data_IF_990302530905
#
_entry.id   IF_990302530905
#
_cell.length_a   1.000
_cell.length_b   1.000
_cell.length_c   1.000
_cell.angle_alpha   90.00
_cell.angle_beta   90.00
_cell.angle_gamma   90.00
#
_symmetry.space_group_name_H-M   'P 1'
#
loop_
_entity.id
_entity.type
_entity.pdbx_description
1 polymer ?
#
# COMPACT_ATOMS: atom_id res chain seq x y z
N UNK A 1 -2.28 18.26 4.38
CA UNK A 1 -2.43 16.53 4.90
C UNK A 1 -1.06 16.65 5.59
N UNK A 2 -1.57 15.88 6.53
CA UNK A 2 -0.58 14.94 7.60
C UNK A 2 -0.41 13.57 6.82
N UNK A 3 0.51 13.10 6.85
CA UNK A 3 0.77 11.46 6.44
C UNK A 3 2.33 11.14 7.05
N UNK A 4 1.74 10.31 7.87
CA UNK A 4 2.76 9.12 8.68
C UNK A 4 2.67 7.81 8.07
N UNK A 5 3.52 7.56 7.49
CA UNK A 5 3.53 6.17 6.87
C UNK A 5 5.08 5.55 7.20
N UNK A 6 4.77 4.45 7.91
CA UNK A 6 5.81 2.94 7.81
C UNK A 6 6.09 1.72 7.54
N UNK A 7 6.69 1.28 6.99
CA UNK A 7 6.07 0.13 6.54
C UNK A 7 7.29 -1.23 7.23
N UNK A 8 6.76 -2.03 7.13
CA UNK A 8 7.68 -3.19 7.45
C UNK A 8 8.66 -3.64 6.67
N UNK A 9 9.91 -3.81 6.68
CA UNK A 9 11.48 -4.29 6.39
C UNK A 9 10.93 -5.42 5.33
N UNK A 10 10.55 -6.12 5.97
CA UNK A 10 10.12 -7.60 5.84
C UNK A 10 8.93 -8.32 5.21
N UNK A 11 7.92 -7.62 5.56
CA UNK A 11 6.64 -8.33 4.94
C UNK A 11 6.01 -6.79 4.08
N UNK A 12 5.13 -7.26 3.69
CA UNK A 12 4.86 -6.07 2.63
C UNK A 12 3.46 -4.86 2.96
N UNK A 13 3.60 -4.63 4.30
CA UNK A 13 2.66 -4.29 4.69
C UNK A 13 2.82 -3.34 5.56
N UNK A 14 1.54 -2.36 5.71
CA UNK A 14 2.21 -1.19 6.78
C UNK A 14 2.35 -1.35 8.37
N UNK A 15 3.36 -0.78 8.81
CA UNK A 15 3.50 -0.96 10.36
C UNK A 15 3.27 0.26 11.09
N UNK A 16 3.24 1.48 10.31
CA UNK A 16 2.12 2.63 10.96
C UNK A 16 1.46 3.41 9.63
N UNK A 17 0.35 4.08 9.40
CA UNK A 17 -0.51 4.35 8.48
C UNK A 17 -1.68 5.48 8.53
N UNK A 18 -1.17 6.56 8.91
CA UNK A 18 -1.92 7.68 9.39
C UNK A 18 -2.38 8.69 8.41
N UNK A 19 -3.53 9.07 8.38
CA UNK A 19 -3.53 10.61 7.38
C UNK A 19 -4.62 11.48 8.23
N UNK A 20 -3.50 12.32 8.37
CA UNK A 20 -4.39 13.35 9.22
C UNK A 20 -4.85 12.87 11.21
N UNK A 21 -3.91 12.15 11.01
CA UNK A 21 -4.15 11.47 12.36
C UNK A 21 -5.27 10.35 12.63
N UNK A 22 -5.72 9.93 11.43
CA UNK A 22 -6.57 8.95 11.27
C UNK A 22 -6.28 7.86 10.65
N UNK A 23 -6.00 6.81 11.50
CA UNK A 23 -5.40 5.45 11.19
C UNK A 23 -6.03 4.63 9.93
N UNK A 24 -5.23 4.49 8.72
CA UNK A 24 -5.62 4.33 7.45
C UNK A 24 -4.74 2.81 7.42
N UNK A 25 -5.66 2.19 6.32
CA UNK A 25 -5.16 1.01 5.68
C UNK A 25 -4.88 1.46 3.74
N UNK A 26 -3.82 0.50 3.37
CA UNK A 26 -3.37 0.62 2.19
C UNK A 26 -5.14 0.04 1.24
N UNK A 27 -5.43 -0.80 1.85
CA UNK A 27 -6.53 -1.51 0.99
C UNK A 27 -7.66 -0.17 0.79
N UNK A 28 -7.85 0.81 1.29
CA UNK A 28 -8.84 2.32 0.93
C UNK A 28 -8.27 2.95 -0.16
N UNK A 29 -6.90 2.65 -0.88
CA UNK A 29 -6.29 3.26 -1.47
C UNK A 29 -5.82 2.46 -2.73
N UNK A 30 -6.71 1.30 -2.98
CA UNK A 30 -5.87 0.13 -3.83
C UNK A 30 -5.10 -0.90 -3.30
N UNK A 31 -4.66 -2.23 -4.38
CA UNK A 31 -4.26 -3.54 -3.61
C UNK A 31 -3.05 -4.26 -4.73
N UNK A 32 -2.84 -4.88 -3.49
CA UNK A 32 -1.33 -5.56 -4.02
C UNK A 32 -1.40 -7.01 -4.40
N UNK A 33 -0.30 -7.08 -5.13
CA UNK A 33 -0.89 -8.02 -6.32
C UNK A 33 0.23 -9.16 -6.76
N UNK A 34 0.80 -10.27 -6.78
CA UNK A 34 2.21 -10.87 -7.02
C UNK A 34 2.19 -10.69 -8.74
N UNK A 35 3.08 -9.66 -9.53
CA UNK A 35 3.30 -9.91 -10.94
C UNK A 35 4.22 -10.77 -11.02
N UNK A 36 4.64 -11.59 -10.65
CA UNK A 36 5.18 -12.96 -10.86
C UNK A 36 5.16 -14.01 -10.46
N UNK A 37 4.18 -14.32 -10.03
CA UNK A 37 3.86 -15.85 -9.02
C UNK A 37 4.68 -17.09 -9.44
N UNK A 38 5.23 -17.32 -8.36
CA UNK A 38 6.04 -19.08 -8.73
C UNK A 38 5.12 -19.80 -8.69
N UNK A 39 4.78 -20.30 -9.44
CA UNK A 39 3.80 -21.21 -9.81
C UNK A 39 4.19 -22.81 -8.84
N UNK A 40 5.50 -22.93 -9.04
CA UNK A 40 6.05 -24.21 -7.97
C UNK A 40 5.73 -23.78 -6.50
N UNK A 41 5.86 -22.37 -5.94
CA UNK A 41 5.57 -22.00 -4.81
C UNK A 41 4.53 -21.25 -4.71
N UNK A 42 3.10 -21.64 -4.88
CA UNK A 42 1.71 -20.24 -4.65
C UNK A 42 1.27 -19.61 -3.66
N UNK A 43 2.36 -20.38 -2.42
CA UNK A 43 2.00 -19.47 -1.60
C UNK A 43 3.02 -18.86 -0.60
N UNK A 44 4.25 -18.50 -1.63
CA UNK A 44 5.20 -17.29 -1.48
C UNK A 44 4.67 -16.31 -2.06
N UNK A 45 4.91 -14.84 -1.13
CA UNK A 45 4.79 -13.66 -2.06
C UNK A 45 6.27 -13.66 -3.32
N UNK A 46 5.95 -14.21 -4.60
CA UNK A 46 6.91 -13.68 -5.33
C UNK A 46 6.98 -12.09 -5.65
N UNK A 47 6.74 -11.33 -6.62
CA UNK A 47 7.14 -9.77 -6.86
C UNK A 47 5.28 -9.11 -6.67
N UNK A 48 5.80 -8.91 -5.09
CA UNK A 48 4.66 -7.79 -5.43
C UNK A 48 4.68 -6.66 -5.54
N UNK A 49 3.24 -5.90 -5.73
CA UNK A 49 2.97 -4.73 -6.69
C UNK A 49 1.66 -4.33 -5.94
N UNK A 50 1.82 -2.67 -5.93
CA UNK A 50 0.78 -1.96 -5.41
C UNK A 50 0.11 -1.25 -7.07
N UNK A 51 -1.85 -1.27 -7.13
CA UNK A 51 -2.36 -0.85 -7.68
C UNK A 51 -3.36 -0.15 -7.18
N UNK A 52 -3.14 0.81 -7.53
CA UNK A 52 -4.00 2.09 -6.95
C UNK A 52 -5.30 2.16 -7.13
N UNK A 53 -5.97 1.91 -6.66
CA UNK A 53 -7.81 2.59 -7.10
C UNK A 53 -8.27 3.79 -7.39
N UNK A 54 -9.15 4.07 -7.86
CA UNK A 54 -9.74 5.27 -8.01
C UNK A 54 -9.99 6.00 -7.18
N UNK A 55 -10.28 7.35 -6.62
CA UNK A 55 -10.54 7.56 -5.15
C UNK A 55 -11.67 7.82 -5.79
N UNK A 56 -12.56 7.41 -4.48
CA UNK A 56 -13.67 7.68 -3.97
C UNK A 56 -14.07 8.99 -3.11
N UNK A 57 -15.12 9.64 -3.38
CA UNK A 57 -15.79 10.53 -2.12
C UNK A 57 -15.80 10.49 -0.72
N UNK A 58 -16.03 8.96 -0.30
CA UNK A 58 -15.96 8.47 1.27
C UNK A 58 -14.42 8.81 1.65
N UNK A 59 -13.82 7.93 0.69
CA UNK A 59 -12.14 8.04 1.04
C UNK A 59 -11.58 9.39 1.37
N UNK A 60 -11.92 10.07 0.12
CA UNK A 60 -11.78 11.70 0.42
C UNK A 60 -12.02 12.47 1.30
N UNK A 61 -13.36 12.22 2.11
CA UNK A 61 -13.85 12.59 2.96
C UNK A 61 -13.72 12.36 4.67
N UNK A 62 -13.54 10.38 4.57
CA UNK A 62 -12.83 10.09 5.62
C UNK A 62 -11.67 10.68 6.42
N UNK A 63 -10.51 10.76 5.20
CA UNK A 63 -9.50 11.57 6.06
C UNK A 63 -9.03 12.88 5.69
N UNK A 64 -10.27 13.36 5.11
CA UNK A 64 -10.21 15.03 4.84
C UNK A 64 -9.23 15.73 4.17
N UNK A 65 -8.96 15.28 2.62
CA UNK A 65 -7.75 14.84 1.82
C UNK A 65 -7.81 15.08 0.34
N UNK A 66 -7.59 15.73 -0.71
CA UNK A 66 -7.58 16.38 -1.60
C UNK A 66 -7.43 14.90 -2.70
N UNK A 67 -7.76 14.98 -4.04
CA UNK A 67 -7.98 14.40 -4.57
C UNK A 67 -5.73 14.07 -4.78
N UNK A 68 -5.49 15.33 -5.10
CA UNK A 68 -4.07 15.63 -5.56
C UNK A 68 -3.26 14.56 -4.58
N UNK A 69 -3.64 14.64 -2.77
CA UNK A 69 -3.36 13.86 -2.14
C UNK A 69 -3.07 12.29 -1.87
N UNK A 70 -4.75 12.26 -2.41
CA UNK A 70 -4.85 10.91 -2.66
C UNK A 70 -3.80 10.00 -3.76
N UNK A 71 -3.78 10.46 -4.86
CA UNK A 71 -3.11 10.64 -5.86
C UNK A 71 -1.31 10.25 -5.32
N UNK A 72 -0.94 11.50 -4.44
CA UNK A 72 0.97 11.37 -3.87
C UNK A 72 0.60 10.41 -2.69
N UNK A 73 -0.81 9.67 -2.19
CA UNK A 73 -0.43 8.90 -1.14
C UNK A 73 -0.28 7.33 -1.91
N UNK A 74 -1.12 7.16 -2.69
CA UNK A 74 -0.68 6.45 -3.54
C UNK A 74 0.83 5.68 -4.03
N UNK A 75 1.34 6.94 -4.72
CA UNK A 75 2.67 6.75 -5.50
C UNK A 75 3.65 6.70 -3.82
N UNK A 76 3.51 6.96 -2.81
CA UNK A 76 4.02 6.94 -1.93
C UNK A 76 3.58 5.07 -1.35
N UNK A 77 2.58 4.52 -1.23
CA UNK A 77 2.30 3.01 -0.93
C UNK A 77 2.73 2.57 -2.14
N UNK A 78 3.04 3.38 -3.61
CA UNK A 78 3.83 1.90 -4.75
C UNK A 78 5.39 1.81 -4.25
N UNK A 79 5.63 3.35 -4.17
CA UNK A 79 7.34 3.28 -3.61
C UNK A 79 7.42 1.76 -2.12
N UNK A 80 6.95 1.95 -1.54
CA UNK A 80 7.00 1.35 -0.14
C UNK A 80 6.24 -0.07 0.16
N UNK A 81 5.20 -0.68 -0.40
CA UNK A 81 4.83 -1.64 -0.46
C UNK A 81 4.51 -2.39 -1.91
N UNK A 82 5.38 -1.72 -2.85
CA UNK A 82 5.60 -3.04 -4.12
C UNK A 82 7.71 -3.52 -3.84
N UNK A 83 7.41 -4.70 -3.36
CA UNK A 83 8.92 -5.34 -3.28
C UNK A 83 8.83 -6.94 -3.50
N UNK A 84 9.60 -7.27 -4.18
CA UNK A 84 9.66 -8.89 -4.15
C UNK A 84 10.53 -9.76 -3.86
N UNK A 85 11.37 -9.01 -2.94
CA UNK A 85 12.47 -9.94 -1.99
C UNK A 85 12.12 -10.34 -0.73
N UNK A 86 11.27 -9.79 -0.19
CA UNK A 86 10.65 -10.94 1.17
C UNK A 86 11.68 -11.79 1.38
N UNK A 87 12.91 -11.51 2.39
CA UNK A 87 13.83 -13.19 2.62
C UNK A 87 12.90 -13.57 3.74
N UNK A 88 11.84 -13.06 4.52
CA UNK A 88 10.85 -14.09 5.26
C UNK A 88 9.68 -15.07 4.26
N UNK A 89 9.67 -14.33 3.07
CA UNK A 89 9.00 -15.23 2.25
C UNK A 89 9.66 -16.42 0.97
N UNK A 90 10.76 -16.06 1.45
CA UNK A 90 11.84 -16.85 0.50
C UNK A 90 12.78 -18.13 1.75
#
# INVERSE_FOLDING_TARGET
MKLELDVYSTICETKMFKINGIKANYKDFGDKYDISPDKRRPNMCGNMAFKPAMPTQQILDKYGISISEYKYICEQLKACVSFGTCRLCG
#
